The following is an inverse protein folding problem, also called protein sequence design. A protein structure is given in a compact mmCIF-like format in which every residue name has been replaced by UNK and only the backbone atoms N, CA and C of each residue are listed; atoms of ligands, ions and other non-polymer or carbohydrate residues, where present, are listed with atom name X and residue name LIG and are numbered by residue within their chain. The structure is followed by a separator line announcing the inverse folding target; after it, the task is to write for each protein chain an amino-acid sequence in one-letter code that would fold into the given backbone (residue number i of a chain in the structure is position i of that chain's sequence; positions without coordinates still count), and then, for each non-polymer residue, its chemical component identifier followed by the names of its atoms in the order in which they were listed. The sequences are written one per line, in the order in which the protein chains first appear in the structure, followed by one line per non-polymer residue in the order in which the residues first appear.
data_IF_520071166528
#
_entry.id   IF_520071166528
#
_cell.length_a   1.000
_cell.length_b   1.000
_cell.length_c   1.000
_cell.angle_alpha   90.00
_cell.angle_beta   90.00
_cell.angle_gamma   90.00
#
_symmetry.space_group_name_H-M   'P 1'
#
loop_
_entity.id
_entity.type
_entity.pdbx_description
1 polymer ?
#
# COMPACT_ATOMS: atom_id res chain seq x y z
N UNK A 1 15.38 32.41 -26.76
CA UNK A 1 13.30 31.82 -27.12
C UNK A 1 13.05 30.86 -26.16
N UNK A 2 11.95 30.94 -25.59
CA UNK A 2 10.68 31.33 -25.73
C UNK A 2 9.85 30.74 -26.78
N UNK A 3 8.21 29.92 -26.68
CA UNK A 3 7.43 30.30 -25.74
C UNK A 3 6.38 28.86 -25.90
N UNK A 4 5.81 28.44 -25.40
CA UNK A 4 3.91 28.18 -25.38
C UNK A 4 3.85 27.34 -27.02
N UNK A 5 2.94 26.92 -26.93
CA UNK A 5 1.51 26.11 -26.76
C UNK A 5 0.43 25.67 -27.73
N UNK A 6 -0.38 25.06 -27.03
CA UNK A 6 -2.02 24.74 -27.63
C UNK A 6 -2.27 24.55 -29.14
N UNK A 7 -2.83 23.55 -28.85
CA UNK A 7 -4.35 23.11 -29.11
C UNK A 7 -5.08 23.29 -30.68
N UNK A 8 -6.02 22.74 -30.64
CA UNK A 8 -7.59 22.67 -31.63
C UNK A 8 -7.20 22.72 -33.08
N UNK A 9 -8.11 21.69 -33.84
CA UNK A 9 -8.45 21.71 -35.43
C UNK A 9 -9.23 20.47 -35.34
N UNK A 10 -10.34 21.39 -35.56
CA UNK A 10 -12.58 20.42 -35.70
C UNK A 10 -12.98 21.04 -36.97
N UNK A 11 -13.00 19.83 -37.45
CA UNK A 11 -14.04 20.18 -39.50
C UNK A 11 -14.74 18.86 -39.46
N UNK A 12 -15.57 18.74 -39.94
CA UNK A 12 -16.57 17.76 -39.92
C UNK A 12 -16.83 17.33 -41.82
N UNK A 13 -16.66 16.33 -42.58
CA UNK A 13 -17.51 16.15 -43.47
C UNK A 13 -18.17 14.30 -43.50
N UNK A 14 -19.03 14.06 -44.25
CA UNK A 14 -20.03 14.14 -44.86
C UNK A 14 -20.18 13.36 -45.89
N UNK A 15 -21.72 12.11 -45.62
CA UNK A 15 -21.61 11.34 -46.62
C UNK A 15 -22.86 10.96 -47.49
N UNK A 16 -23.75 9.90 -47.88
CA UNK A 16 -24.45 9.62 -49.01
C UNK A 16 -24.27 8.98 -50.03
N UNK A 17 -24.22 8.35 -50.94
CA UNK A 17 -26.12 7.13 -50.77
C UNK A 17 -26.64 6.61 -51.56
N UNK A 18 -27.51 5.43 -51.63
CA UNK A 18 -28.46 5.63 -52.41
C UNK A 18 -27.97 4.13 -53.78
N UNK A 19 -29.00 3.80 -54.53
CA UNK A 19 -29.86 3.15 -54.72
C UNK A 19 -30.18 2.56 -55.83
N UNK A 20 -31.34 1.35 -56.14
CA UNK A 20 -32.77 1.24 -57.20
C UNK A 20 -32.01 -0.08 -57.99
N UNK A 21 -33.77 -0.20 -58.59
CA UNK A 21 -34.42 -1.96 -59.31
C UNK A 21 -34.33 -1.38 -60.78
N UNK A 22 -35.14 -2.83 -61.05
CA UNK A 22 -36.25 -4.13 -60.94
C UNK A 22 -35.78 -5.18 -62.24
N UNK A 23 -36.58 -6.10 -61.94
CA UNK A 23 -37.54 -6.79 -63.12
C UNK A 23 -38.01 -7.93 -63.76
N UNK A 24 -38.75 -9.17 -63.24
CA UNK A 24 -38.94 -10.06 -63.90
C UNK A 24 -38.32 -11.33 -64.56
N UNK A 25 -38.57 -12.58 -64.38
CA UNK A 25 -39.85 -13.44 -65.41
C UNK A 25 -40.88 -14.74 -64.39
N UNK A 26 -41.53 -15.20 -64.72
CA UNK A 26 -42.96 -16.30 -64.54
C UNK A 26 -42.08 -17.80 -64.90
N UNK A 27 -43.03 -19.04 -65.13
CA UNK A 27 -44.04 -19.37 -64.57
C UNK A 27 -44.58 -20.64 -64.48
N UNK A 28 -46.00 -20.86 -63.44
CA UNK A 28 -47.00 -21.76 -63.40
C UNK A 28 -46.30 -23.96 -63.34
N UNK A 29 -47.54 -24.75 -62.23
CA UNK A 29 -47.66 -25.81 -62.32
C UNK A 29 -48.34 -26.16 -60.86
N UNK A 30 -48.91 -27.19 -60.62
CA UNK A 30 -50.33 -27.64 -59.85
C UNK A 30 -50.52 -28.81 -59.04
N UNK A 31 -51.29 -29.11 -58.12
CA UNK A 31 -51.65 -30.28 -57.47
C UNK A 31 -50.75 -31.04 -56.21
N UNK A 32 -51.38 -31.64 -55.44
CA UNK A 32 -52.65 -32.37 -55.40
C UNK A 32 -52.56 -32.59 -53.24
N UNK A 33 -54.07 -32.68 -52.92
CA UNK A 33 -54.46 -33.45 -51.86
C UNK A 33 -53.59 -34.01 -50.33
N UNK A 34 -53.96 -33.29 -49.48
CA UNK A 34 -54.49 -34.85 -48.20
C UNK A 34 -53.42 -34.76 -47.12
N UNK A 35 -53.38 -35.82 -46.02
CA UNK A 35 -53.26 -34.83 -44.70
C UNK A 35 -52.67 -35.74 -43.57
N UNK A 36 -52.32 -35.10 -42.47
CA UNK A 36 -51.64 -35.83 -41.09
C UNK A 36 -52.39 -35.08 -39.60
N UNK A 37 -52.38 -36.53 -38.74
CA UNK A 37 -53.43 -35.98 -37.29
C UNK A 37 -53.03 -35.41 -36.49
N UNK A 38 -53.99 -35.00 -35.70
CA UNK A 38 -54.62 -34.09 -34.85
C UNK A 38 -53.19 -34.80 -33.61
N UNK A 39 -52.77 -34.77 -32.88
CA UNK A 39 -52.56 -35.03 -31.13
C UNK A 39 -52.69 -33.81 -30.03
N UNK A 40 -53.30 -34.76 -28.87
CA UNK A 40 -53.38 -34.06 -27.51
C UNK A 40 -52.58 -33.66 -26.66
N UNK A 41 -52.82 -32.01 -26.67
CA UNK A 41 -52.24 -31.63 -25.80
C UNK A 41 -52.19 -32.07 -24.59
N UNK A 42 -51.65 -32.37 -23.51
CA UNK A 42 -51.86 -32.72 -21.96
C UNK A 42 -51.15 -31.52 -21.46
N UNK A 43 -51.31 -30.79 -19.63
CA UNK A 43 -51.66 -30.03 -19.07
C UNK A 43 -50.73 -29.38 -18.39
N UNK A 44 -50.02 -27.76 -18.94
CA UNK A 44 -48.72 -27.40 -18.56
C UNK A 44 -48.83 -26.62 -17.46
N UNK A 45 -49.09 -27.34 -16.23
CA UNK A 45 -48.97 -26.87 -15.04
C UNK A 45 -47.54 -26.77 -14.17
N UNK A 46 -46.67 -28.25 -14.29
CA UNK A 46 -45.64 -27.88 -14.13
C UNK A 46 -44.67 -26.99 -14.18
N UNK A 47 -44.29 -26.20 -15.37
CA UNK A 47 -43.45 -25.11 -15.70
C UNK A 47 -43.68 -24.44 -15.09
N UNK A 48 -45.13 -23.86 -15.01
CA UNK A 48 -45.38 -22.16 -14.44
C UNK A 48 -44.69 -21.93 -13.17
N UNK A 49 -44.46 -22.56 -12.41
CA UNK A 49 -44.21 -22.79 -10.79
C UNK A 49 -42.23 -22.26 -11.12
N UNK A 50 -41.93 -23.09 -11.82
CA UNK A 50 -40.32 -23.00 -12.29
C UNK A 50 -40.44 -21.84 -12.51
N UNK A 51 -40.68 -21.42 -13.88
CA UNK A 51 -40.77 -19.60 -14.27
C UNK A 51 -41.05 -18.70 -13.53
N UNK A 52 -41.83 -18.98 -12.35
CA UNK A 52 -42.19 -18.02 -11.26
C UNK A 52 -41.36 -18.20 -10.14
N UNK A 53 -40.48 -19.05 -9.77
CA UNK A 53 -39.29 -19.12 -8.94
C UNK A 53 -38.00 -18.58 -9.49
N UNK A 54 -38.14 -18.82 -11.22
CA UNK A 54 -36.70 -18.06 -11.73
C UNK A 54 -36.91 -16.28 -11.53
N UNK A 55 -38.11 -16.57 -12.02
CA UNK A 55 -38.75 -14.85 -12.60
C UNK A 55 -38.41 -14.12 -10.98
N UNK A 56 -38.38 -14.40 -9.87
CA UNK A 56 -39.15 -14.32 -8.31
C UNK A 56 -37.48 -14.41 -7.96
N UNK A 57 -35.97 -15.19 -7.91
CA UNK A 57 -35.48 -15.73 -7.76
C UNK A 57 -34.91 -14.33 -6.13
N UNK A 58 -34.53 -13.31 -7.50
CA UNK A 58 -33.92 -12.27 -5.51
C UNK A 58 -35.45 -11.79 -5.02
N UNK A 59 -36.25 -11.76 -5.48
CA UNK A 59 -37.19 -10.93 -4.63
C UNK A 59 -37.35 -12.20 -3.16
N UNK A 60 -37.69 -13.43 -3.44
CA UNK A 60 -37.34 -14.72 -2.55
C UNK A 60 -36.45 -14.85 -2.20
N UNK A 61 -35.15 -14.73 -2.43
CA UNK A 61 -33.99 -14.76 -1.83
C UNK A 61 -33.98 -13.55 -0.73
N UNK A 62 -34.27 -12.19 -0.99
CA UNK A 62 -34.08 -11.00 -0.34
C UNK A 62 -35.48 -11.06 0.61
N UNK A 63 -36.39 -11.76 0.82
CA UNK A 63 -37.44 -12.29 1.70
C UNK A 63 -36.80 -12.99 2.66
N UNK A 64 -36.47 -14.05 2.32
CA UNK A 64 -35.90 -15.71 2.90
C UNK A 64 -34.79 -14.56 4.34
N UNK A 65 -33.64 -13.98 3.75
CA UNK A 65 -32.53 -13.42 4.13
C UNK A 65 -32.81 -12.31 5.18
N UNK A 66 -34.37 -12.08 5.04
CA UNK A 66 -34.90 -10.48 6.05
C UNK A 66 -35.63 -11.22 6.61
N UNK A 67 -36.36 -12.29 6.41
CA UNK A 67 -37.10 -13.47 7.62
C UNK A 67 -36.33 -13.82 8.82
N UNK A 68 -35.02 -14.17 7.71
CA UNK A 68 -33.93 -15.03 8.73
C UNK A 68 -33.47 -13.85 9.95
N UNK A 69 -33.27 -12.56 9.15
CA UNK A 69 -32.19 -11.55 9.92
C UNK A 69 -33.32 -11.48 11.09
N UNK A 70 -34.53 -11.28 10.92
CA UNK A 70 -35.43 -10.60 11.68
C UNK A 70 -35.51 -11.85 13.03
N UNK A 71 -36.04 -13.27 12.56
CA UNK A 71 -35.63 -14.36 13.55
C UNK A 71 -34.52 -14.48 14.38
N UNK A 72 -33.33 -14.02 14.03
CA UNK A 72 -32.05 -14.00 14.91
C UNK A 72 -32.19 -13.11 15.47
N UNK A 73 -33.01 -12.05 15.03
CA UNK A 73 -32.59 -9.99 15.60
C UNK A 73 -33.68 -10.86 16.88
N UNK A 74 -34.83 -11.47 17.05
CA UNK A 74 -36.30 -11.71 17.58
C UNK A 74 -35.25 -12.85 18.95
N UNK A 75 -34.44 -14.16 18.54
CA UNK A 75 -34.04 -15.25 19.13
C UNK A 75 -32.65 -14.25 19.83
N UNK A 76 -32.04 -13.40 19.48
CA UNK A 76 -30.75 -12.96 20.28
C UNK A 76 -31.11 -12.13 21.09
N UNK A 77 -31.90 -10.93 20.02
CA UNK A 77 -31.81 -9.63 20.91
C UNK A 77 -31.15 -8.62 20.17
N UNK A 78 -31.06 -7.05 20.63
CA UNK A 78 -30.05 -6.33 20.13
C UNK A 78 -28.76 -7.10 21.24
N UNK A 79 -27.29 -7.03 20.83
CA UNK A 79 -26.57 -7.26 21.89
C UNK A 79 -26.30 -5.94 22.20
N UNK A 80 -26.15 -6.27 23.82
CA UNK A 80 -26.30 -4.84 24.63
C UNK A 80 -24.41 -4.46 24.08
N UNK A 81 -24.14 -2.71 23.82
CA UNK A 81 -22.70 -2.91 23.53
C UNK A 81 -21.83 -3.06 25.27
N UNK A 82 -20.53 -3.66 24.68
CA UNK A 82 -19.33 -4.29 25.58
C UNK A 82 -19.22 -2.85 26.24
N UNK A 83 -19.72 -2.76 27.78
CA UNK A 83 -19.13 -1.33 28.22
C UNK A 83 -18.16 -2.38 28.85
N UNK A 84 -16.82 -1.85 28.69
CA UNK A 84 -15.69 -2.30 29.11
C UNK A 84 -15.51 -0.95 30.72
N UNK A 85 -15.72 -1.91 31.23
CA UNK A 85 -15.95 -1.90 32.86
C UNK A 85 -14.82 -2.28 33.69
N UNK A 86 -13.80 -0.90 33.25
CA UNK A 86 -12.21 -1.08 33.39
C UNK A 86 -12.30 -0.91 34.94
N UNK A 87 -12.29 -2.13 35.97
CA UNK A 87 -12.37 -2.06 37.34
C UNK A 87 -10.73 -2.08 37.38
N UNK A 88 -10.04 -1.55 37.51
CA UNK A 88 -8.70 -0.35 37.86
C UNK A 88 -9.11 -0.47 39.38
N UNK A 89 -8.86 -1.86 40.18
CA UNK A 89 -8.57 -1.13 41.70
C UNK A 89 -7.50 -2.36 41.87
N UNK A 90 -6.03 -1.73 41.60
CA UNK A 90 -4.68 -2.22 42.78
C UNK A 90 -4.36 -0.57 42.53
N UNK A 91 -4.89 -0.23 43.67
CA UNK A 91 -3.90 0.66 43.94
C UNK A 91 -2.81 0.33 44.63
N UNK A 92 -1.60 -0.22 43.82
CA UNK A 92 -0.40 -0.26 44.67
C UNK A 92 0.24 0.74 44.48
N UNK A 93 1.00 1.51 45.96
CA UNK A 93 1.52 2.86 45.83
C UNK A 93 3.25 2.56 45.09
N UNK A 94 2.61 3.31 44.04
CA UNK A 94 3.38 3.69 43.24
C UNK A 94 4.46 5.06 44.00
N UNK A 95 5.06 5.40 44.76
CA UNK A 95 5.54 6.27 45.78
C UNK A 95 6.23 7.15 44.67
N UNK A 96 5.66 8.47 43.88
CA UNK A 96 5.74 9.01 43.02
C UNK A 96 7.34 9.54 43.97
N UNK A 97 8.54 9.18 43.35
CA UNK A 97 9.71 9.50 43.41
C UNK A 97 9.61 11.27 42.80
N UNK A 98 9.44 11.86 43.50
CA UNK A 98 9.87 13.87 42.66
C UNK A 98 11.09 13.97 42.57
N UNK A 99 11.14 14.23 41.68
CA UNK A 99 12.73 14.23 41.21
C UNK A 99 13.53 15.07 42.26
N UNK A 100 14.22 14.76 42.91
CA UNK A 100 14.56 15.87 44.01
C UNK A 100 15.94 16.81 43.45
N UNK A 101 15.28 17.68 42.92
CA UNK A 101 16.02 18.57 42.40
C UNK A 101 16.90 19.31 43.39
N UNK A 102 18.00 18.75 43.61
CA UNK A 102 18.59 19.44 44.82
C UNK A 102 19.83 20.37 43.58
N UNK A 103 19.28 21.68 44.46
CA UNK A 103 20.20 23.09 43.80
C UNK A 103 21.63 22.82 44.25
N UNK A 104 22.86 22.64 43.04
CA UNK A 104 24.12 22.45 43.56
C UNK A 104 24.39 23.57 44.59
N UNK A 105 24.72 22.70 45.52
CA UNK A 105 25.89 23.66 46.60
C UNK A 105 27.18 23.72 46.04
N UNK A 106 27.85 24.44 46.16
CA UNK A 106 29.62 24.24 45.67
C UNK A 106 29.94 24.03 46.65
N UNK A 107 30.65 22.56 46.59
CA UNK A 107 31.12 21.62 47.35
C UNK A 107 32.46 22.32 47.38
N UNK A 108 32.41 23.09 48.89
CA UNK A 108 33.52 22.15 49.54
C UNK A 108 32.96 21.37 49.76
N UNK A 109 34.20 19.82 50.41
CA UNK A 109 33.57 19.00 50.85
C UNK A 109 32.93 17.90 50.13
N UNK A 110 33.57 16.86 49.15
CA UNK A 110 33.53 15.71 49.06
C UNK A 110 32.44 15.02 48.89
N UNK A 111 31.58 15.56 47.86
CA UNK A 111 30.59 14.24 47.03
C UNK A 111 30.37 14.30 45.57
N UNK A 112 30.71 13.04 45.44
CA UNK A 112 30.82 12.55 43.88
C UNK A 112 29.32 13.37 43.59
N UNK A 113 28.98 14.44 42.73
CA UNK A 113 27.92 14.95 41.71
C UNK A 113 28.45 14.05 40.81
N UNK A 114 27.44 12.98 39.88
CA UNK A 114 27.44 12.24 39.16
C UNK A 114 28.33 13.77 37.33
N UNK A 115 28.87 13.10 36.94
CA UNK A 115 29.45 14.16 36.01
C UNK A 115 28.84 14.34 35.21
N UNK A 116 28.07 15.16 34.79
CA UNK A 116 27.06 15.41 33.50
C UNK A 116 28.34 14.55 32.26
N UNK A 117 28.12 14.02 31.50
CA UNK A 117 29.02 13.64 30.35
C UNK A 117 29.60 15.15 29.52
N UNK A 118 30.51 14.94 29.61
CA UNK A 118 31.43 15.43 28.60
C UNK A 118 31.34 15.97 27.35
N UNK A 119 30.26 16.48 26.59
CA UNK A 119 29.82 16.46 24.82
C UNK A 119 29.80 17.72 24.41
N UNK A 120 30.35 18.18 23.55
CA UNK A 120 30.18 19.39 22.95
C UNK A 120 28.51 20.17 22.64
N UNK A 121 27.41 19.06 22.29
CA UNK A 121 26.21 19.55 22.02
C UNK A 121 25.47 18.70 23.06
N UNK A 122 24.60 19.34 23.73
CA UNK A 122 22.91 18.85 24.07
C UNK A 122 21.78 19.01 23.72
N UNK A 123 21.28 18.38 22.95
CA UNK A 123 19.95 18.48 22.63
C UNK A 123 18.71 20.10 23.55
N UNK A 124 19.14 19.95 24.77
CA UNK A 124 18.71 20.49 26.03
C UNK A 124 18.80 21.90 25.53
N UNK A 125 20.55 22.21 25.33
CA UNK A 125 21.51 23.39 25.59
C UNK A 125 21.29 24.22 24.02
N UNK A 126 20.60 23.02 22.89
CA UNK A 126 20.46 23.56 22.06
C UNK A 126 19.22 23.73 21.87
N UNK A 127 18.21 23.60 22.08
CA UNK A 127 16.79 23.85 21.98
C UNK A 127 16.34 25.10 22.94
N UNK A 128 17.17 26.00 24.02
CA UNK A 128 17.28 26.07 24.83
C UNK A 128 18.08 27.96 24.07
N UNK A 129 18.95 27.72 22.83
CA UNK A 129 19.22 29.01 21.91
C UNK A 129 18.83 28.62 20.27
N UNK A 130 18.35 27.76 20.20
CA UNK A 130 17.74 27.95 18.42
C UNK A 130 16.44 28.95 18.31
N UNK A 131 16.09 29.89 17.75
CA UNK A 131 15.39 30.53 17.83
C UNK A 131 13.90 30.10 16.86
N UNK A 132 14.51 29.14 16.20
CA UNK A 132 13.17 28.18 15.70
C UNK A 132 12.29 29.20 14.33
N UNK A 133 12.88 30.12 13.86
CA UNK A 133 12.68 30.95 12.42
C UNK A 133 11.88 30.04 11.56
N UNK A 134 10.99 30.03 11.06
CA UNK A 134 10.72 29.53 9.42
C UNK A 134 10.72 30.17 8.59
N UNK A 135 12.22 30.76 7.99
CA UNK A 135 12.65 31.36 7.00
C UNK A 135 13.12 31.01 5.77
N UNK A 136 12.33 31.34 4.35
CA UNK A 136 12.69 30.99 3.04
C UNK A 136 13.89 31.08 2.85
N UNK A 137 14.61 29.59 2.94
CA UNK A 137 15.99 29.78 2.55
C UNK A 137 16.13 29.48 0.84
N UNK A 138 15.50 29.56 0.18
CA UNK A 138 15.75 29.86 -1.17
C UNK A 138 15.19 28.23 -2.04
N UNK A 139 16.05 27.78 -2.61
CA UNK A 139 16.27 26.55 -3.31
C UNK A 139 16.08 25.35 -2.43
N UNK A 140 17.09 25.74 -1.52
CA UNK A 140 16.83 24.51 0.26
C UNK A 140 15.81 25.36 1.04
N UNK A 141 14.67 25.08 1.18
CA UNK A 141 13.44 26.11 1.75
C UNK A 141 13.90 26.16 3.16
N UNK A 142 14.72 25.07 3.65
CA UNK A 142 14.95 25.48 5.38
C UNK A 142 16.18 25.69 5.88
N UNK A 143 16.52 26.11 5.09
CA UNK A 143 18.03 26.38 5.24
C UNK A 143 18.67 28.01 4.58
N UNK A 144 19.88 27.59 3.59
CA UNK A 144 20.70 28.76 2.55
C UNK A 144 21.22 28.44 1.35
N UNK A 145 21.57 29.57 0.66
CA UNK A 145 22.41 29.15 -0.52
C UNK A 145 23.90 28.86 0.23
N UNK A 146 24.01 26.83 0.03
CA UNK A 146 25.19 26.68 0.15
C UNK A 146 26.22 27.20 -0.78
N UNK A 147 27.40 27.58 -0.64
CA UNK A 147 28.30 28.00 -1.57
C UNK A 147 29.96 27.45 -1.48
N UNK A 148 30.44 27.20 -2.46
CA UNK A 148 31.90 26.42 -2.25
C UNK A 148 33.05 27.11 -2.91
N UNK A 149 34.74 27.35 -2.60
CA UNK A 149 35.20 27.92 -3.60
C UNK A 149 35.57 27.58 -4.29
N UNK A 150 35.25 25.62 -4.62
CA UNK A 150 35.89 25.25 -5.88
C UNK A 150 37.28 24.38 -5.81
N UNK A 151 37.85 24.25 -4.55
CA UNK A 151 39.71 23.78 -4.32
C UNK A 151 39.54 23.25 -3.22
N UNK A 152 38.10 22.82 -2.77
CA UNK A 152 37.88 21.78 -1.52
C UNK A 152 38.76 20.52 -1.77
N UNK A 153 38.61 19.94 -2.79
CA UNK A 153 38.92 18.74 -3.48
C UNK A 153 40.11 18.39 -3.97
N UNK A 154 40.90 19.58 -3.96
CA UNK A 154 42.44 19.20 -5.06
C UNK A 154 43.39 18.51 -4.28
N UNK A 155 43.67 18.28 -2.95
CA UNK A 155 44.54 17.49 -2.90
C UNK A 155 43.86 15.68 -1.87
N UNK A 156 42.43 15.92 -1.82
CA UNK A 156 41.94 14.53 -1.77
C UNK A 156 40.50 14.35 -2.75
N UNK A 157 40.26 14.05 -2.98
CA UNK A 157 38.80 13.40 -4.04
C UNK A 157 37.44 13.17 -3.11
N UNK A 158 36.53 14.18 -3.15
CA UNK A 158 35.35 13.45 -2.45
C UNK A 158 34.76 12.21 -3.24
N UNK A 159 34.49 11.70 -2.23
CA UNK A 159 34.09 10.09 -2.52
C UNK A 159 32.70 10.14 -2.62
N UNK A 160 31.97 9.76 -3.37
CA UNK A 160 30.49 10.47 -3.72
C UNK A 160 30.04 8.65 -3.57
N UNK A 161 28.91 7.90 -2.86
CA UNK A 161 28.68 6.68 -2.53
C UNK A 161 26.96 7.13 -2.97
N UNK A 162 26.52 6.69 -3.88
CA UNK A 162 24.70 6.60 -4.02
C UNK A 162 24.38 5.29 -4.20
N UNK A 163 23.57 5.04 -2.99
CA UNK A 163 22.71 3.73 -2.22
C UNK A 163 21.43 3.81 -2.98
N UNK A 164 21.45 2.97 -3.70
CA UNK A 164 20.31 2.57 -4.06
C UNK A 164 19.16 1.94 -2.86
N UNK A 165 18.46 2.17 -2.59
CA UNK A 165 17.33 1.04 -1.69
C UNK A 165 15.45 1.74 -1.82
N UNK A 166 14.73 0.86 -1.05
CA UNK A 166 13.28 0.75 -1.77
C UNK A 166 12.77 1.54 -0.03
N UNK A 167 12.23 2.27 0.58
CA UNK A 167 11.17 2.11 1.31
C UNK A 167 9.78 1.20 1.31
N UNK A 168 9.72 0.66 2.28
CA UNK A 168 8.69 -0.40 1.99
C UNK A 168 7.44 -0.58 3.42
N UNK A 169 7.21 0.35 3.92
CA UNK A 169 5.99 0.72 4.70
C UNK A 169 5.31 -0.90 5.56
N UNK A 170 5.40 -1.51 6.71
CA UNK A 170 4.85 -2.81 7.02
C UNK A 170 3.28 -2.21 7.54
N UNK A 171 2.63 -1.33 6.73
CA UNK A 171 1.14 -1.35 6.90
C UNK A 171 1.22 0.56 6.77
N UNK A 172 0.62 0.91 5.93
CA UNK A 172 0.18 2.77 6.10
C UNK A 172 -1.17 2.90 5.11
N UNK A 173 -0.77 3.14 3.93
CA UNK A 173 -1.87 3.53 2.97
C UNK A 173 -3.04 2.06 2.98
N UNK A 174 -1.98 1.01 2.38
CA UNK A 174 -2.29 0.09 2.73
C UNK A 174 -1.98 -1.04 3.75
N UNK A 175 -2.71 -2.34 3.63
CA UNK A 175 -2.45 -3.13 4.72
C UNK A 175 -1.08 -4.22 4.27
N UNK A 176 -0.40 -4.57 5.08
CA UNK A 176 1.18 -5.65 5.38
C UNK A 176 0.73 -6.39 3.89
N UNK A 177 -0.29 -7.19 4.26
CA UNK A 177 -0.45 -8.03 2.63
C UNK A 177 -0.62 -7.75 1.55
N UNK A 178 -1.33 -6.41 1.48
CA UNK A 178 -1.79 -5.47 0.39
C UNK A 178 -0.16 -5.37 -0.27
N UNK A 179 0.15 -4.45 0.26
CA UNK A 179 1.88 -3.84 0.44
C UNK A 179 2.80 -5.34 -0.75
N UNK A 180 2.56 -6.05 0.34
CA UNK A 180 3.26 -7.50 -0.12
C UNK A 180 3.31 -8.11 -1.48
N UNK A 181 1.88 -8.20 -2.01
CA UNK A 181 1.05 -8.93 -3.17
C UNK A 181 1.67 -7.90 -4.41
N UNK A 182 0.87 -7.02 -3.85
CA UNK A 182 0.87 -5.34 -4.94
C UNK A 182 2.67 -5.31 -4.92
N UNK A 183 3.64 -4.97 -4.33
CA UNK A 183 4.42 -3.79 -4.26
C UNK A 183 5.58 -4.64 -3.90
N UNK A 184 5.82 -5.35 -2.84
CA UNK A 184 7.31 -5.41 -2.28
C UNK A 184 7.78 -6.83 -2.31
N UNK A 185 7.09 -7.64 -2.55
CA UNK A 185 7.66 -9.02 -3.52
C UNK A 185 8.32 -8.67 -4.45
N UNK A 186 7.43 -8.16 -5.67
CA UNK A 186 7.82 -8.27 -7.04
C UNK A 186 9.55 -7.26 -6.95
N UNK A 187 9.22 -6.65 -5.87
CA UNK A 187 10.77 -5.30 -6.01
C UNK A 187 12.20 -6.16 -5.37
N UNK A 188 11.87 -7.31 -4.45
CA UNK A 188 12.60 -8.18 -3.72
C UNK A 188 12.91 -8.93 -5.10
N UNK A 189 11.91 -9.70 -5.68
CA UNK A 189 11.88 -10.39 -7.16
C UNK A 189 13.09 -9.58 -8.06
N UNK A 190 12.67 -8.54 -8.48
CA UNK A 190 13.58 -7.55 -8.66
C UNK A 190 14.83 -6.91 -8.84
N UNK A 191 14.66 -6.79 -7.64
CA UNK A 191 16.27 -6.97 -6.76
C UNK A 191 17.07 -7.70 -6.97
N UNK A 192 16.95 -9.35 -6.64
CA UNK A 192 18.07 -10.27 -7.00
C UNK A 192 17.85 -10.44 -8.82
N UNK A 193 16.78 -9.94 -9.29
CA UNK A 193 17.12 -10.46 -10.87
C UNK A 193 17.78 -9.04 -11.45
N UNK A 194 18.16 -7.98 -10.77
CA UNK A 194 18.59 -6.72 -11.46
C UNK A 194 20.35 -6.80 -11.09
N UNK A 195 20.21 -7.41 -9.72
CA UNK A 195 21.74 -7.08 -8.93
C UNK A 195 22.68 -8.45 -9.39
N UNK A 196 21.88 -9.38 -9.83
CA UNK A 196 22.67 -10.54 -10.46
C UNK A 196 22.99 -10.31 -12.09
N UNK A 197 23.06 -9.32 -12.76
CA UNK A 197 23.02 -8.95 -14.16
C UNK A 197 24.49 -7.80 -14.10
N UNK A 198 24.64 -7.41 -12.78
CA UNK A 198 26.27 -6.91 -12.77
C UNK A 198 26.60 -6.50 -11.13
N UNK A 199 27.72 -7.18 -10.95
CA UNK A 199 28.49 -7.18 -9.89
C UNK A 199 28.68 -6.02 -8.85
N UNK A 200 28.43 -4.67 -9.76
CA UNK A 200 28.96 -3.16 -9.35
C UNK A 200 27.59 -2.73 -8.93
N UNK A 201 25.85 -3.28 -9.11
CA UNK A 201 25.06 -2.94 -8.60
C UNK A 201 25.06 -3.22 -7.18
N UNK A 202 24.61 -2.07 -6.26
CA UNK A 202 24.42 -2.04 -4.25
C UNK A 202 23.29 -1.80 -4.98
N UNK A 203 22.21 -2.36 -3.88
CA UNK A 203 21.23 -2.10 -2.86
C UNK A 203 21.58 -2.29 -1.52
N UNK A 204 20.20 -1.48 -0.51
CA UNK A 204 19.98 -1.79 0.94
C UNK A 204 18.70 -2.35 1.12
N UNK A 205 18.05 -3.23 1.51
CA UNK A 205 17.26 -3.68 2.33
C UNK A 205 16.74 -3.62 3.42
N UNK A 206 16.02 -3.25 4.36
CA UNK A 206 15.72 -2.94 5.65
C UNK A 206 14.49 -4.05 6.71
N UNK A 207 13.34 -3.98 5.60
CA UNK A 207 11.89 -4.68 6.47
C UNK A 207 12.49 -6.06 6.69
N UNK A 208 12.91 -6.64 7.37
CA UNK A 208 12.24 -8.18 7.69
C UNK A 208 11.33 -9.00 7.58
N UNK A 209 10.07 -7.97 7.88
CA UNK A 209 8.75 -8.65 7.98
C UNK A 209 8.59 -9.18 6.38
N UNK A 210 8.71 -8.15 5.40
CA UNK A 210 8.60 -8.33 3.90
C UNK A 210 9.28 -9.15 3.54
N UNK A 211 10.58 -9.37 4.01
CA UNK A 211 12.38 -10.32 3.38
C UNK A 211 11.56 -11.60 3.67
N UNK A 212 11.58 -12.21 5.33
CA UNK A 212 10.79 -13.07 5.91
C UNK A 212 9.83 -14.11 4.75
N UNK A 213 9.01 -13.31 4.91
CA UNK A 213 7.58 -13.51 4.01
C UNK A 213 8.14 -13.85 2.48
N UNK A 214 8.73 -12.82 1.73
CA UNK A 214 9.26 -13.58 0.24
C UNK A 214 10.34 -14.16 0.40
N UNK A 215 11.15 -14.57 1.26
CA UNK A 215 12.10 -15.64 1.28
C UNK A 215 11.45 -17.09 1.66
N UNK A 216 10.17 -16.97 2.36
CA UNK A 216 9.09 -18.25 2.92
C UNK A 216 8.65 -18.73 1.29
N UNK A 217 8.06 -17.90 0.61
CA UNK A 217 6.86 -18.13 -0.37
C UNK A 217 8.13 -18.20 -2.17
N UNK A 218 9.56 -17.74 -1.89
CA UNK A 218 10.52 -17.77 -3.01
C UNK A 218 11.16 -19.37 -3.36
N UNK A 219 10.98 -19.48 -4.64
CA UNK A 219 12.00 -20.42 -4.96
C UNK A 219 13.55 -21.13 -4.73
N UNK A 220 13.85 -21.90 -4.35
CA UNK A 220 15.05 -22.41 -4.26
C UNK A 220 16.60 -21.89 -4.60
N UNK A 221 16.20 -21.26 -6.16
CA UNK A 221 16.95 -21.02 -6.92
C UNK A 221 17.04 -18.98 -6.70
N UNK A 222 16.15 -18.16 -6.15
CA UNK A 222 15.99 -17.06 -5.94
C UNK A 222 16.25 -16.68 -4.35
N UNK A 223 16.23 -17.64 -3.37
CA UNK A 223 16.75 -17.75 -2.51
C UNK A 223 18.66 -17.89 -2.02
N UNK A 224 19.34 -19.01 -3.05
CA UNK A 224 20.70 -18.62 -3.15
C UNK A 224 20.97 -17.86 -3.48
N UNK A 225 20.41 -17.05 -4.81
CA UNK A 225 20.50 -15.77 -5.62
C UNK A 225 20.70 -14.75 -4.02
N UNK A 226 19.68 -14.83 -3.89
CA UNK A 226 19.53 -13.32 -2.57
C UNK A 226 20.96 -14.33 -1.84
N UNK A 227 20.77 -15.46 -1.74
CA UNK A 227 22.42 -15.34 -0.39
C UNK A 227 23.71 -14.89 -1.06
N UNK A 228 23.73 -15.13 -1.97
CA UNK A 228 24.84 -14.95 -2.76
C UNK A 228 25.00 -13.40 -3.17
N UNK A 229 24.10 -12.74 -3.48
CA UNK A 229 24.14 -11.47 -3.39
C UNK A 229 24.83 -10.78 -2.03
N UNK A 230 23.83 -11.06 -1.26
CA UNK A 230 24.20 -11.07 0.58
C UNK A 230 26.18 -11.03 0.52
N UNK A 231 26.29 -12.59 0.33
CA UNK A 231 28.03 -13.08 0.71
C UNK A 231 28.84 -11.92 -0.13
N UNK A 232 28.50 -11.36 -1.40
CA UNK A 232 28.84 -10.37 -2.31
C UNK A 232 29.05 -9.07 -1.78
N UNK A 233 28.61 -8.94 -1.19
CA UNK A 233 28.22 -7.16 -0.44
C UNK A 233 27.66 -6.71 -1.47
N UNK A 234 26.70 -7.75 -2.67
CA UNK A 234 26.09 -6.36 -3.84
C UNK A 234 24.35 -5.96 -2.65
N UNK A 235 23.62 -6.86 -2.03
CA UNK A 235 22.79 -6.53 -1.21
C UNK A 235 22.83 -6.32 0.09
N UNK A 236 23.12 -5.24 1.20
CA UNK A 236 23.18 -5.04 2.48
C UNK A 236 21.76 -5.38 3.26
N UNK A 237 21.70 -6.09 3.78
CA UNK A 237 20.41 -5.57 5.21
C UNK A 237 21.39 -4.65 6.06
N UNK A 238 20.19 -3.65 6.18
CA UNK A 238 20.59 -2.37 7.15
C UNK A 238 19.21 -2.10 7.98
N UNK A 239 19.58 -1.84 9.33
CA UNK A 239 18.34 -2.11 10.25
C UNK A 239 18.33 -3.30 11.19
N UNK A 240 17.81 -4.30 9.86
CA UNK A 240 18.03 -5.95 10.16
C UNK A 240 16.39 -6.31 11.18
N UNK A 241 15.48 -5.15 11.62
CA UNK A 241 14.54 -5.17 12.49
C UNK A 241 13.10 -5.77 11.77
N UNK A 242 12.32 -5.91 12.47
CA UNK A 242 10.85 -6.53 11.71
C UNK A 242 10.58 -5.43 11.08
N UNK A 243 10.32 -4.03 11.30
CA UNK A 243 9.95 -3.22 10.83
C UNK A 243 10.75 -2.07 11.21
N UNK A 244 11.19 -1.05 10.51
CA UNK A 244 11.85 0.72 11.05
C UNK A 244 10.66 0.95 12.01
N UNK A 245 10.81 1.02 13.44
CA UNK A 245 9.76 1.41 14.54
C UNK A 245 9.74 3.02 14.40
N UNK A 246 8.69 3.50 15.25
CA UNK A 246 8.41 4.77 15.80
C UNK A 246 9.36 5.06 16.96
N UNK A 247 9.72 6.48 16.99
CA UNK A 247 10.89 6.38 18.00
C UNK A 247 10.67 7.72 19.02
#
# INVERSE_FOLDING_TARGET
MAFFSSNTGNTRRGGWGQSLLPTSTSTSTSSSSSPRPKLSRKPRRRISIQNFLFANFFTIGLSISLLFFIAVFFRYGIPNPLSSHSKHKHSSFYRSRKPVIRKPILSDSGIQVASASVVDITTKDLYDKIEFLDVDGGPWKQGWRVNYKGDEWDSEKLKIFVVPHSHNDPGWKLTVDEYYERQSRRILDTIVETLSKDVRRKFIWEEMSYLERWWRDSSESNRESFTNLVQNGQLEIVGGGWVMNDE
#
